data_IF_488003241746
#
_entry.id   IF_488003241746
#
_cell.length_a   1.000
_cell.length_b   1.000
_cell.length_c   1.000
_cell.angle_alpha   90.00
_cell.angle_beta   90.00
_cell.angle_gamma   90.00
#
_symmetry.space_group_name_H-M   'P 1'
#
loop_
_entity.id
_entity.type
_entity.pdbx_description
1 polymer ?
#
# COMPACT_ATOMS: atom_id res chain seq x y z
N UNK A 1 -22.41 -19.58 -3.35
CA UNK A 1 -22.29 -19.17 -4.79
C UNK A 1 -23.95 -19.02 -5.51
N UNK A 2 -24.19 -17.91 -6.07
CA UNK A 2 -24.83 -16.96 -6.40
C UNK A 2 -25.06 -17.54 -8.04
N UNK A 3 -25.97 -18.22 -8.79
CA UNK A 3 -25.94 -18.85 -9.87
C UNK A 3 -26.09 -17.25 -11.04
N UNK A 4 -25.08 -17.29 -12.00
CA UNK A 4 -25.42 -16.34 -13.11
C UNK A 4 -24.98 -14.88 -12.29
N UNK A 5 -24.68 -14.66 -10.86
CA UNK A 5 -24.67 -13.45 -10.38
C UNK A 5 -23.36 -12.63 -9.87
N UNK A 6 -22.49 -13.87 -8.84
CA UNK A 6 -21.15 -13.82 -8.17
C UNK A 6 -21.20 -14.54 -7.10
N UNK A 7 -20.36 -14.88 -6.11
CA UNK A 7 -19.68 -15.46 -5.37
C UNK A 7 -19.75 -14.44 -3.69
N UNK A 8 -20.41 -15.27 -2.50
CA UNK A 8 -20.77 -14.48 -1.54
C UNK A 8 -20.11 -15.38 -0.41
N UNK A 9 -19.42 -14.71 0.77
CA UNK A 9 -18.72 -15.14 1.64
C UNK A 9 -18.86 -14.59 2.58
N UNK A 10 -19.08 -15.41 3.94
CA UNK A 10 -19.08 -15.13 5.34
C UNK A 10 -18.08 -15.37 6.08
N UNK A 11 -17.28 -14.64 6.89
CA UNK A 11 -16.14 -14.70 7.75
C UNK A 11 -16.55 -13.98 9.04
N UNK A 12 -15.48 -15.11 9.64
CA UNK A 12 -16.03 -14.98 11.18
C UNK A 12 -14.20 -14.75 11.49
N UNK A 13 -13.54 -13.75 11.88
CA UNK A 13 -12.06 -13.37 12.35
C UNK A 13 -11.76 -12.84 13.08
N UNK A 14 -11.11 -12.93 13.94
CA UNK A 14 -10.17 -12.19 15.18
C UNK A 14 -9.42 -10.83 14.29
N UNK A 15 -9.39 -9.63 14.93
CA UNK A 15 -8.53 -8.27 14.43
C UNK A 15 -7.75 -8.07 15.79
N UNK A 16 -6.26 -7.85 15.31
CA UNK A 16 -5.28 -7.22 16.30
C UNK A 16 -5.14 -5.65 15.68
N UNK A 17 -4.41 -5.16 16.75
CA UNK A 17 -3.87 -4.00 16.78
C UNK A 17 -2.56 -3.68 15.92
N UNK A 18 -2.49 -3.15 15.26
CA UNK A 18 -1.20 -3.36 14.51
C UNK A 18 -0.06 -2.75 14.82
N UNK A 19 0.44 -2.39 15.92
CA UNK A 19 1.48 -1.51 16.35
C UNK A 19 2.14 -2.67 17.33
N UNK A 20 1.21 -3.07 18.50
CA UNK A 20 1.03 -3.56 19.72
C UNK A 20 0.52 -4.93 19.49
N UNK A 21 -0.06 -5.17 18.30
CA UNK A 21 -0.60 -7.18 18.21
C UNK A 21 -1.19 -7.44 19.02
N UNK A 22 -2.03 -6.75 19.96
CA UNK A 22 -2.78 -7.13 20.92
C UNK A 22 -4.49 -7.25 20.26
N UNK A 23 -5.21 -7.93 20.91
CA UNK A 23 -6.52 -8.66 20.54
C UNK A 23 -7.30 -7.63 20.91
N UNK A 24 -7.94 -7.00 19.30
CA UNK A 24 -9.28 -5.95 19.25
C UNK A 24 -10.28 -6.79 19.22
N UNK A 25 -10.79 -7.90 19.10
CA UNK A 25 -12.10 -8.21 18.76
C UNK A 25 -11.99 -9.63 18.32
N UNK A 26 -13.20 -9.96 17.66
CA UNK A 26 -14.61 -10.64 16.70
C UNK A 26 -14.61 -9.58 15.57
N UNK A 27 -14.51 -9.77 14.34
CA UNK A 27 -15.55 -9.52 13.63
C UNK A 27 -16.17 -10.32 12.55
N UNK A 28 -17.42 -10.30 12.13
CA UNK A 28 -18.42 -11.19 11.35
C UNK A 28 -18.52 -10.10 9.90
N UNK A 29 -18.12 -10.53 8.87
CA UNK A 29 -18.24 -10.12 7.39
C UNK A 29 -19.07 -11.02 6.25
N UNK A 30 -19.21 -9.85 5.21
CA UNK A 30 -20.20 -10.43 4.14
C UNK A 30 -19.39 -10.37 3.27
N UNK A 31 -18.65 -10.91 2.03
CA UNK A 31 -18.48 -10.38 0.89
C UNK A 31 -18.77 -10.57 -0.15
N UNK A 32 -19.25 -10.04 -0.95
CA UNK A 32 -19.93 -10.12 -2.67
C UNK A 32 -19.05 -9.90 -3.68
N UNK A 33 -18.40 -11.00 -4.28
CA UNK A 33 -17.95 -10.72 -5.24
C UNK A 33 -18.85 -11.04 -6.59
N UNK A 34 -19.68 -9.83 -6.88
CA UNK A 34 -19.77 -9.66 -8.42
C UNK A 34 -18.93 -9.99 -9.35
N UNK A 35 -19.73 -10.74 -10.51
CA UNK A 35 -18.85 -10.55 -11.53
C UNK A 35 -18.79 -9.53 -13.07
N UNK A 36 -19.76 -9.23 -12.10
CA UNK A 36 -19.70 -7.87 -13.10
C UNK A 36 -18.76 -6.61 -12.82
N UNK A 37 -18.55 -6.56 -11.40
CA UNK A 37 -17.92 -5.88 -11.17
C UNK A 37 -16.57 -5.87 -10.32
N UNK A 38 -15.37 -5.41 -10.40
CA UNK A 38 -14.00 -5.51 -10.29
C UNK A 38 -13.98 -5.75 -8.65
N UNK A 39 -15.11 -4.19 -8.03
CA UNK A 39 -14.98 -4.56 -6.49
C UNK A 39 -15.58 -5.03 -5.76
N UNK A 40 -15.57 -6.10 -4.69
CA UNK A 40 -16.57 -6.56 -4.16
C UNK A 40 -17.28 -5.65 -2.86
N UNK A 41 -18.29 -5.88 -2.66
CA UNK A 41 -19.02 -5.74 -1.65
C UNK A 41 -19.34 -5.78 -0.24
N UNK A 42 -18.40 -5.35 1.00
CA UNK A 42 -18.31 -5.63 1.99
C UNK A 42 -18.74 -4.95 2.91
N UNK A 43 -19.60 -6.03 3.91
CA UNK A 43 -20.61 -6.05 4.78
C UNK A 43 -19.66 -6.34 6.75
N UNK A 44 -19.40 -5.46 6.93
CA UNK A 44 -18.58 -6.05 8.60
C UNK A 44 -19.15 -5.36 9.63
N UNK A 45 -19.40 -5.95 10.29
CA UNK A 45 -19.49 -5.50 11.92
C UNK A 45 -18.90 -6.39 13.04
N UNK A 46 -17.90 -5.60 13.69
CA UNK A 46 -16.71 -5.80 14.75
C UNK A 46 -17.39 -5.93 16.19
N UNK A 47 -16.83 -6.71 17.20
CA UNK A 47 -17.27 -6.56 18.31
C UNK A 47 -15.93 -5.15 19.09
N UNK A 48 -16.29 -3.76 19.10
CA UNK A 48 -15.67 -2.89 19.56
C UNK A 48 -15.29 -3.08 20.99
N UNK A 49 -14.05 -2.94 21.10
CA UNK A 49 -13.42 -2.91 22.40
C UNK A 49 -13.32 -1.47 23.36
N UNK A 50 -12.99 -1.01 22.30
CA UNK A 50 -12.88 0.71 22.69
C UNK A 50 -14.02 1.49 22.33
N UNK A 51 -14.21 2.68 23.21
CA UNK A 51 -15.36 3.82 23.14
C UNK A 51 -14.92 4.72 22.14
N UNK A 52 -16.17 5.45 21.59
CA UNK A 52 -15.78 6.33 20.65
C UNK A 52 -15.16 7.42 21.01
N UNK A 53 -15.07 8.07 22.10
CA UNK A 53 -14.42 9.12 22.37
C UNK A 53 -12.78 8.39 23.05
N UNK A 54 -12.60 7.35 23.43
CA UNK A 54 -11.71 7.16 23.59
C UNK A 54 -10.70 7.04 22.22
N UNK A 55 -10.97 6.27 20.89
CA UNK A 55 -11.12 6.30 19.40
C UNK A 55 -10.75 7.48 18.58
N UNK A 56 -11.87 8.93 19.26
CA UNK A 56 -11.50 10.29 18.70
C UNK A 56 -10.39 10.36 19.48
N UNK A 57 -10.17 10.45 20.75
CA UNK A 57 -8.96 10.83 21.59
C UNK A 57 -7.01 10.28 20.90
N UNK A 58 -7.83 8.99 20.51
CA UNK A 58 -6.51 8.23 19.90
C UNK A 58 -5.84 8.80 18.48
N UNK A 59 -7.05 8.49 17.58
CA UNK A 59 -6.82 9.70 16.16
C UNK A 59 -6.58 10.72 16.46
N UNK A 60 -7.16 11.58 17.01
CA UNK A 60 -6.62 13.25 17.21
C UNK A 60 -4.75 13.33 17.90
N UNK A 61 -4.38 12.49 18.78
CA UNK A 61 -3.18 12.37 19.15
C UNK A 61 -2.25 11.91 18.03
N UNK A 62 -2.42 11.02 16.92
CA UNK A 62 -2.20 10.69 16.29
C UNK A 62 -1.88 11.71 15.12
N UNK A 63 -3.28 12.21 14.64
CA UNK A 63 -2.74 13.18 14.07
C UNK A 63 -1.85 14.32 14.43
N UNK A 64 -1.72 14.58 15.56
CA UNK A 64 -0.91 15.98 16.09
C UNK A 64 0.42 15.58 16.28
N UNK A 65 0.82 14.23 16.25
CA UNK A 65 2.30 13.64 16.34
C UNK A 65 2.32 13.93 14.80
N UNK A 66 2.13 13.38 14.03
CA UNK A 66 2.22 13.54 12.70
C UNK A 66 1.81 14.61 11.89
N UNK A 67 1.32 15.30 11.94
CA UNK A 67 1.09 16.93 11.62
C UNK A 67 2.48 17.84 12.03
N UNK A 68 2.85 17.72 13.62
CA UNK A 68 3.79 18.71 14.07
C UNK A 68 5.14 18.12 14.27
N UNK A 69 5.31 16.64 13.50
CA UNK A 69 6.62 16.30 13.41
C UNK A 69 7.38 17.00 11.92
N UNK A 70 8.80 17.41 12.14
CA UNK A 70 9.10 17.49 10.98
C UNK A 70 9.34 16.38 10.25
N UNK A 71 9.57 15.06 10.68
CA UNK A 71 9.47 13.85 10.14
C UNK A 71 8.95 12.64 11.00
N UNK A 72 7.90 12.08 10.54
CA UNK A 72 7.03 11.19 11.03
C UNK A 72 7.33 10.27 11.36
N UNK A 73 7.54 9.08 12.53
CA UNK A 73 7.92 7.81 12.72
C UNK A 73 7.99 6.80 11.07
N UNK A 74 8.84 5.93 11.19
CA UNK A 74 8.75 5.12 10.07
C UNK A 74 7.38 4.09 10.43
N UNK A 75 7.03 3.82 11.57
CA UNK A 75 5.65 3.05 11.55
C UNK A 75 4.47 3.84 11.66
N UNK A 76 4.38 4.96 11.78
CA UNK A 76 3.10 6.02 11.30
C UNK A 76 2.93 5.80 10.50
N UNK A 77 4.43 6.31 9.30
CA UNK A 77 4.10 6.06 7.91
C UNK A 77 4.08 4.92 7.43
N UNK A 78 4.01 3.92 7.90
CA UNK A 78 3.63 2.17 7.50
C UNK A 78 2.63 1.87 7.85
N UNK A 79 1.71 2.57 9.48
CA UNK A 79 0.72 2.73 9.25
C UNK A 79 -0.05 3.27 8.56
N UNK A 80 0.19 4.45 8.21
CA UNK A 80 -1.10 5.14 7.18
C UNK A 80 -1.00 5.15 5.71
N UNK A 81 0.13 4.06 5.49
CA UNK A 81 0.31 3.36 4.09
C UNK A 81 -0.60 2.22 4.43
N UNK A 82 -0.77 1.34 4.92
CA UNK A 82 -0.98 0.01 4.69
C UNK A 82 -2.62 0.13 5.43
N UNK A 83 -2.96 1.68 6.09
CA UNK A 83 -4.84 2.07 5.32
C UNK A 83 -5.08 2.62 4.16
N UNK A 84 -4.24 3.24 3.53
CA UNK A 84 -4.33 3.89 2.26
C UNK A 84 -4.31 2.66 1.24
N UNK A 85 -3.17 1.63 1.51
CA UNK A 85 -3.20 0.68 0.20
C UNK A 85 -3.86 -0.56 0.30
N UNK A 86 -4.79 -0.38 1.61
CA UNK A 86 -6.22 -1.47 1.86
C UNK A 86 -7.34 -1.22 1.20
N UNK A 87 -7.56 0.45 0.82
CA UNK A 87 -8.57 0.58 0.25
C UNK A 87 -7.85 0.28 -1.35
N UNK A 88 -6.83 0.47 -1.83
CA UNK A 88 -6.26 0.04 -3.44
C UNK A 88 -6.20 -1.41 -3.28
N UNK A 89 -6.23 -2.36 -2.32
CA UNK A 89 -6.42 -3.69 -2.74
C UNK A 89 -7.73 -4.46 -2.30
N UNK A 90 -8.87 -2.99 -1.69
CA UNK A 90 -10.17 -3.53 -1.74
C UNK A 90 -10.66 -3.08 -2.96
N UNK A 91 -10.33 -2.47 -4.04
CA UNK A 91 -10.86 -2.04 -5.42
C UNK A 91 -10.40 -2.81 -6.46
N UNK A 92 -9.47 -3.79 -6.21
CA UNK A 92 -8.23 -4.63 -7.02
C UNK A 92 -8.67 -6.03 -6.33
N UNK A 93 -9.55 -6.43 -5.70
CA UNK A 93 -9.60 -7.49 -5.10
C UNK A 93 -10.39 -8.50 -6.00
N UNK A 94 -10.38 -9.69 -6.51
CA UNK A 94 -11.27 -10.83 -6.99
C UNK A 94 -11.37 -11.92 -6.63
N UNK A 95 -11.85 -12.84 -6.59
CA UNK A 95 -12.27 -13.72 -5.74
C UNK A 95 -10.70 -15.08 -5.40
N UNK A 96 -9.75 -14.81 -6.69
CA UNK A 96 -8.12 -15.83 -6.67
C UNK A 96 -6.99 -14.24 -6.09
N UNK A 97 -7.18 -13.02 -6.40
CA UNK A 97 -6.68 -12.55 -6.00
C UNK A 97 -6.55 -10.94 -4.56
N UNK A 98 -5.29 -11.52 -3.91
CA UNK A 98 -5.96 -10.27 -2.58
C UNK A 98 -4.16 -9.88 -2.30
N UNK A 99 -4.20 -8.58 -2.20
CA UNK A 99 -2.81 -7.72 -2.21
C UNK A 99 -2.54 -7.34 -0.90
N UNK A 100 -1.75 -7.19 -0.11
CA UNK A 100 -1.00 -6.70 0.94
C UNK A 100 -0.03 -5.72 0.50
N UNK A 101 0.28 -4.69 1.22
CA UNK A 101 1.16 -3.59 1.14
C UNK A 101 2.76 -4.50 1.39
N UNK A 102 3.45 -4.71 0.65
CA UNK A 102 4.77 -5.39 1.53
C UNK A 102 6.15 -4.15 1.36
N UNK A 103 6.18 -3.06 0.85
CA UNK A 103 7.38 -2.06 0.47
C UNK A 103 6.42 -0.70 0.67
N UNK A 104 7.09 0.29 1.10
CA UNK A 104 7.37 1.34 0.84
C UNK A 104 8.42 2.08 0.32
N UNK A 105 8.65 2.09 -1.15
CA UNK A 105 9.74 3.07 -1.82
C UNK A 105 10.15 3.76 -1.77
N UNK A 106 9.17 4.68 -1.57
CA UNK A 106 9.10 6.44 -1.03
C UNK A 106 7.76 7.26 -0.54
N UNK A 107 7.69 7.58 0.07
CA UNK A 107 7.11 9.27 1.17
C UNK A 107 7.39 10.39 0.87
N UNK A 108 6.58 11.31 0.77
CA UNK A 108 6.83 12.64 0.84
C UNK A 108 5.41 13.01 1.54
N UNK A 109 5.20 13.69 2.87
CA UNK A 109 4.61 14.46 3.16
C UNK A 109 4.57 16.15 2.87
N UNK A 110 3.13 16.26 2.21
CA UNK A 110 2.97 17.81 1.97
C UNK A 110 1.70 18.45 3.31
N UNK A 111 2.19 19.34 3.88
CA UNK A 111 1.65 20.26 4.77
C UNK A 111 1.04 21.21 4.14
N UNK A 112 -0.95 21.12 4.25
CA UNK A 112 -1.60 21.86 3.35
C UNK A 112 -2.28 23.10 4.40
N UNK A 113 -2.81 24.27 3.34
CA UNK A 113 -3.07 25.33 4.06
C UNK A 113 -4.13 25.08 5.28
N UNK A 114 -5.26 23.69 4.54
CA UNK A 114 -6.16 23.64 5.16
C UNK A 114 -6.65 22.66 6.38
N UNK A 115 -5.16 22.49 7.20
CA UNK A 115 -4.76 21.60 7.78
C UNK A 115 -5.43 20.13 7.33
N UNK A 116 -5.34 19.78 6.55
CA UNK A 116 -4.48 18.57 5.38
C UNK A 116 -3.67 17.75 6.12
N UNK A 117 -3.44 16.68 6.47
CA UNK A 117 -2.18 15.88 5.74
C UNK A 117 -2.32 15.27 4.73
N UNK A 118 -1.44 15.27 3.76
CA UNK A 118 -1.17 14.91 2.40
C UNK A 118 -0.07 13.89 2.38
N UNK A 119 0.00 12.86 1.76
CA UNK A 119 0.94 11.91 1.57
C UNK A 119 1.33 11.61 0.26
N UNK A 120 2.56 11.73 -0.45
CA UNK A 120 2.57 10.92 -1.91
C UNK A 120 3.07 9.62 -1.69
N UNK A 121 2.73 8.60 -1.40
CA UNK A 121 3.69 7.01 -1.66
C UNK A 121 4.07 6.72 -2.92
N UNK A 122 5.44 6.03 -3.06
CA UNK A 122 5.38 4.57 -3.66
C UNK A 122 5.63 3.83 -3.18
N UNK A 123 4.38 2.80 -3.30
CA UNK A 123 4.49 1.56 -2.61
C UNK A 123 4.54 -0.05 -3.66
N UNK A 124 4.48 -0.99 -2.84
CA UNK A 124 4.48 -2.36 -3.27
C UNK A 124 3.32 -2.94 -2.75
N UNK A 125 2.73 -3.60 -3.61
CA UNK A 125 1.90 -4.34 -3.25
C UNK A 125 1.57 -5.94 -3.60
N UNK A 126 1.74 -6.83 -3.04
CA UNK A 126 1.78 -8.00 -3.59
C UNK A 126 1.14 -9.26 -2.97
N UNK A 127 0.46 -9.54 -4.14
CA UNK A 127 -0.36 -11.20 -3.91
C UNK A 127 0.05 -12.08 -3.69
N UNK A 128 -0.49 -13.32 -2.30
CA UNK A 128 0.19 -14.37 -2.29
C UNK A 128 1.18 -15.31 -3.35
N UNK A 129 0.56 -15.17 -4.72
CA UNK A 129 0.84 -15.95 -6.00
C UNK A 129 1.50 -15.18 -7.13
N UNK A 130 2.33 -14.53 -6.64
CA UNK A 130 3.73 -13.97 -7.46
C UNK A 130 3.00 -12.57 -7.81
N UNK A 131 2.18 -12.23 -7.71
CA UNK A 131 1.76 -10.98 -8.87
C UNK A 131 2.26 -9.58 -7.89
N UNK A 132 2.78 -8.63 -8.19
CA UNK A 132 3.55 -7.65 -7.55
C UNK A 132 2.98 -6.30 -8.36
N UNK A 133 2.30 -5.22 -7.57
CA UNK A 133 1.81 -4.37 -8.04
C UNK A 133 2.58 -3.43 -7.49
N UNK A 134 3.12 -2.17 -8.26
CA UNK A 134 4.09 -1.04 -8.49
C UNK A 134 3.22 0.07 -8.27
N UNK A 135 2.23 0.85 -6.73
CA UNK A 135 0.93 1.52 -6.97
C UNK A 135 1.71 3.16 -6.70
N UNK A 136 1.52 4.13 -7.06
CA UNK A 136 1.24 5.45 -6.38
C UNK A 136 0.35 5.96 -5.77
N UNK A 137 0.03 6.55 -4.87
CA UNK A 137 -0.83 6.20 -3.89
C UNK A 137 -0.82 7.71 -3.55
N UNK A 138 -2.05 8.64 -3.56
CA UNK A 138 -2.01 9.84 -2.97
C UNK A 138 -2.94 9.55 -1.79
N UNK A 139 -2.71 10.16 -0.65
CA UNK A 139 -3.62 9.74 0.74
C UNK A 139 -3.39 11.40 1.22
N UNK A 140 -4.98 11.48 1.73
CA UNK A 140 -5.31 12.79 1.87
C UNK A 140 -6.29 12.41 3.49
N UNK A 141 -5.65 13.05 4.51
CA UNK A 141 -6.34 12.72 6.13
C UNK A 141 -6.45 14.22 6.55
N UNK A 142 -8.05 14.11 6.87
CA UNK A 142 -8.14 15.73 7.64
C UNK A 142 -8.97 14.72 8.78
N UNK A 143 -8.73 15.35 10.05
CA UNK A 143 -9.68 15.20 11.10
C UNK A 143 -11.02 15.08 11.16
N UNK A 144 -11.60 14.05 12.15
CA UNK A 144 -13.33 13.78 11.52
C UNK A 144 -13.81 13.30 10.84
N UNK A 145 -12.75 13.17 9.18
CA UNK A 145 -13.07 13.32 8.35
C UNK A 145 -12.67 12.15 7.61
N UNK A 146 -13.46 11.00 6.71
CA UNK A 146 -12.91 9.63 5.90
C UNK A 146 -11.77 10.42 5.24
N UNK A 147 -10.60 9.51 5.22
CA UNK A 147 -9.14 9.39 4.46
C UNK A 147 -9.20 9.52 3.28
N UNK A 148 -8.79 10.22 2.39
CA UNK A 148 -8.86 10.14 0.54
C UNK A 148 -7.90 9.89 0.25
N UNK A 149 -8.27 8.74 -0.94
CA UNK A 149 -7.07 7.59 -1.60
C UNK A 149 -7.41 8.43 -3.15
N UNK A 150 -6.50 8.13 -3.60
CA UNK A 150 -6.07 7.97 -4.70
C UNK A 150 -4.64 7.64 -5.27
N UNK A 151 -4.84 6.57 -6.56
CA UNK A 151 -4.27 6.20 -7.08
C UNK A 151 -3.82 5.55 -8.51
N UNK A 152 -2.34 5.28 -8.68
CA UNK A 152 -2.32 4.74 -10.07
C UNK A 152 -1.18 3.07 -9.86
N UNK A 153 -1.43 2.30 -10.64
CA UNK A 153 -0.87 0.95 -10.20
C UNK A 153 -0.38 0.33 -11.54
N UNK A 154 0.60 -0.08 -11.82
CA UNK A 154 1.31 -0.67 -13.04
C UNK A 154 1.94 -2.25 -12.34
N UNK A 155 1.79 -3.50 -13.03
CA UNK A 155 2.41 -4.32 -12.67
C UNK A 155 3.89 -4.40 -12.58
N UNK A 156 4.52 -4.77 -11.53
CA UNK A 156 6.09 -4.49 -11.37
C UNK A 156 6.53 -5.70 -12.54
N UNK A 157 7.58 -4.66 -12.85
CA UNK A 157 8.43 -5.66 -14.21
C UNK A 157 9.61 -6.70 -13.15
N UNK A 158 9.85 -7.39 -13.40
CA UNK A 158 10.69 -8.49 -12.61
C UNK A 158 12.25 -7.58 -13.03
N UNK A 159 12.54 -6.68 -13.63
CA UNK A 159 13.79 -6.39 -14.76
C UNK A 159 14.08 -5.26 -13.82
N UNK A 160 14.55 -5.30 -12.31
CA UNK A 160 15.53 -4.49 -12.08
C UNK A 160 16.49 -5.15 -10.53
N UNK A 161 17.59 -5.92 -10.67
CA UNK A 161 18.16 -6.94 -9.54
C UNK A 161 18.95 -8.03 -9.67
N UNK A 162 20.01 -7.62 -10.83
CA UNK A 162 20.63 -8.65 -10.75
C UNK A 162 22.15 -8.09 -11.73
N UNK A 163 22.41 -6.70 -10.94
CA UNK A 163 24.07 -6.38 -10.89
C UNK A 163 24.70 -7.42 -10.30
N UNK A 164 25.18 -8.27 -11.24
CA UNK A 164 26.41 -8.81 -10.91
C UNK A 164 27.92 -8.83 -10.38
N UNK A 165 28.04 -7.93 -8.93
CA UNK A 165 28.97 -7.47 -8.57
C UNK A 165 29.70 -8.77 -8.68
N UNK A 166 30.37 -9.35 -9.49
CA UNK A 166 31.82 -10.19 -8.92
C UNK A 166 32.72 -9.79 -9.42
N UNK A 167 33.29 -9.63 -7.23
CA UNK A 167 34.30 -9.09 -7.19
C UNK A 167 35.45 -9.84 -7.97
N UNK A 168 36.70 -9.83 -8.78
CA UNK A 168 37.61 -10.65 -9.04
C UNK A 168 38.67 -9.49 -9.08
N UNK A 169 39.44 -9.52 -8.34
CA UNK A 169 40.66 -8.97 -8.01
C UNK A 169 42.03 -9.41 -9.17
N UNK A 170 42.37 -9.38 -9.75
CA UNK A 170 43.40 -9.72 -10.51
C UNK A 170 44.04 -8.61 -11.64
N UNK A 171 45.14 -8.00 -11.09
CA UNK A 171 46.46 -7.49 -11.29
C UNK A 171 46.63 -7.09 -13.27
N UNK A 172 47.17 -5.63 -13.36
CA UNK A 172 48.05 -5.00 -14.51
C UNK A 172 47.90 -5.28 -15.75
N UNK A 173 48.50 -3.66 -16.26
CA UNK A 173 49.02 -3.51 -17.22
C UNK A 173 48.31 -3.75 -18.41
N UNK A 174 48.17 -2.09 -18.87
CA UNK A 174 48.21 -1.20 -20.82
C UNK A 174 47.34 -1.82 -21.34
N UNK A 175 47.06 -0.56 -21.76
CA UNK A 175 46.91 -0.49 -23.30
C UNK A 175 45.62 0.60 -23.82
N UNK A 176 45.74 1.55 -24.02
CA UNK A 176 45.09 2.39 -25.59
C UNK A 176 43.58 2.56 -25.90
N UNK A 177 42.84 3.36 -25.88
CA UNK A 177 42.27 4.22 -26.50
C UNK A 177 41.71 3.43 -28.27
N UNK A 178 40.96 3.37 -29.10
CA UNK A 178 40.16 3.68 -29.84
C UNK A 178 39.03 3.65 -30.74
N UNK A 179 37.80 4.61 -30.70
CA UNK A 179 36.71 4.54 -31.06
C UNK A 179 36.82 3.94 -32.75
N UNK A 180 35.68 3.55 -32.95
CA UNK A 180 35.19 4.38 -34.13
C UNK A 180 33.43 4.74 -34.11
N UNK A 181 33.01 5.85 -34.65
CA UNK A 181 32.08 6.25 -34.69
C UNK A 181 31.79 5.80 -35.78
N UNK A 182 30.03 5.27 -36.12
CA UNK A 182 29.49 5.23 -37.01
C UNK A 182 27.49 5.77 -37.16
N UNK A 183 27.27 6.72 -37.64
CA UNK A 183 26.04 6.58 -37.65
C UNK A 183 25.60 6.21 -38.83
N UNK A 184 24.28 5.71 -38.94
CA UNK A 184 23.43 6.27 -39.83
C UNK A 184 21.60 5.11 -39.84
N UNK A 185 21.60 5.93 -39.51
CA UNK A 185 19.50 5.91 -40.10
C UNK A 185 18.19 5.37 -39.83
N UNK A 186 17.05 5.80 -38.92
CA UNK A 186 15.89 5.92 -39.62
C UNK A 186 15.58 5.87 -40.90
N UNK A 187 14.10 4.61 -40.59
CA UNK A 187 13.26 4.33 -42.16
C UNK A 187 11.87 4.22 -40.83
#
# INVERSE_FOLDING_TARGET
DIPGVGKKYFLQFSTKDLQTGQKLGLCLASVFYLKTKPKPTVEIICTRNKDPDQRQREDYSLYLSIRDSVEPSLDDLWALGTVGSSYIAWEKATVDSSYIMTQIKNVKQWRRADESLEFDYSILLSSGVSESLSCHMRLIWKLGLPMKVKYECSAEDESSGFGDGSGAEQGSTSGFFIEPESNFLVG
#
